data_IF_126560824275
#
_entry.id   IF_126560824275
#
_cell.length_a   1.000
_cell.length_b   1.000
_cell.length_c   1.000
_cell.angle_alpha   90.00
_cell.angle_beta   90.00
_cell.angle_gamma   90.00
#
_symmetry.space_group_name_H-M   'P 1'
#
loop_
_entity.id
_entity.type
_entity.pdbx_description
1 polymer ?
#
# COMPACT_ATOMS: atom_id res chain seq x y z
N UNK A 1 -14.25 -9.21 28.33
CA UNK A 1 -14.53 -9.73 26.78
C UNK A 1 -13.77 -8.43 26.54
N UNK A 2 -12.71 -9.61 24.99
CA UNK A 2 -12.06 -8.78 24.34
C UNK A 2 -12.66 -8.69 23.17
N UNK A 3 -13.09 -7.19 23.00
CA UNK A 3 -13.96 -6.77 21.42
C UNK A 3 -12.66 -7.19 19.90
N UNK A 4 -12.82 -8.01 19.49
CA UNK A 4 -12.04 -8.43 17.98
C UNK A 4 -12.68 -7.61 16.81
N UNK A 5 -11.73 -6.45 16.53
CA UNK A 5 -12.01 -5.81 15.20
C UNK A 5 -11.32 -6.47 14.01
N UNK A 6 -12.37 -7.11 12.87
CA UNK A 6 -11.69 -7.33 11.47
C UNK A 6 -11.26 -6.40 10.54
N UNK A 7 -10.64 -6.39 10.23
CA UNK A 7 -10.26 -5.24 8.89
C UNK A 7 -9.40 -6.06 7.71
N UNK A 8 -10.33 -6.30 6.87
CA UNK A 8 -9.89 -7.15 6.24
C UNK A 8 -8.67 -6.53 4.96
N UNK A 9 -9.01 -5.39 3.88
CA UNK A 9 -8.10 -5.24 2.99
C UNK A 9 -7.77 -3.52 3.25
N UNK A 10 -8.87 -3.10 3.60
CA UNK A 10 -8.34 -1.45 3.84
C UNK A 10 -6.71 -0.93 3.86
N UNK A 11 -6.69 0.02 2.67
CA UNK A 11 -5.32 0.43 2.80
C UNK A 11 -5.07 1.69 4.68
N UNK A 12 -6.66 2.23 4.64
CA UNK A 12 -6.70 3.41 5.59
C UNK A 12 -8.21 2.89 6.41
N UNK A 13 -7.70 2.99 7.86
CA UNK A 13 -8.68 3.01 8.91
C UNK A 13 -8.45 4.26 9.99
N UNK A 14 -9.30 4.46 10.82
CA UNK A 14 -9.32 4.74 12.01
C UNK A 14 -10.50 4.49 12.81
N UNK A 15 -9.72 4.07 13.98
CA UNK A 15 -10.23 3.51 15.20
C UNK A 15 -9.82 3.79 16.68
N UNK A 16 -11.04 4.82 17.24
CA UNK A 16 -10.47 5.53 18.14
C UNK A 16 -9.28 6.94 18.18
N UNK A 17 -8.51 6.79 19.01
CA UNK A 17 -6.89 6.95 18.97
C UNK A 17 -6.07 6.67 17.54
N UNK A 18 -6.55 5.29 17.23
CA UNK A 18 -5.32 4.70 16.13
C UNK A 18 -5.83 5.03 14.48
N UNK A 19 -5.11 5.52 14.00
CA UNK A 19 -5.06 5.64 12.67
C UNK A 19 -4.26 5.33 12.28
N UNK A 20 -4.22 4.34 11.08
CA UNK A 20 -3.62 3.31 9.98
C UNK A 20 -3.59 3.75 8.59
N UNK A 21 -2.49 4.49 7.99
CA UNK A 21 -2.18 4.64 6.88
C UNK A 21 -1.27 3.77 5.83
N UNK A 22 -1.94 2.67 5.71
CA UNK A 22 -0.86 1.98 4.64
C UNK A 22 0.30 2.40 3.50
N UNK A 23 1.29 2.29 4.05
CA UNK A 23 2.88 2.76 3.23
C UNK A 23 3.16 4.40 3.64
N UNK A 24 2.62 4.43 5.14
CA UNK A 24 3.41 5.75 5.67
C UNK A 24 3.87 5.18 6.89
N UNK A 25 4.71 5.99 7.22
CA UNK A 25 5.37 5.47 8.62
C UNK A 25 4.48 5.93 10.03
N UNK A 26 4.44 4.85 11.04
CA UNK A 26 3.27 5.23 12.21
C UNK A 26 4.36 6.70 12.60
N UNK A 27 3.27 7.24 12.79
CA UNK A 27 3.33 8.53 13.78
C UNK A 27 3.75 9.88 12.87
N UNK A 28 3.48 9.55 11.29
CA UNK A 28 4.06 10.93 10.09
C UNK A 28 2.36 11.38 10.02
N UNK A 29 2.21 12.54 11.12
CA UNK A 29 1.02 13.49 10.29
C UNK A 29 1.06 14.01 9.01
N UNK A 30 0.17 14.33 7.77
CA UNK A 30 -0.25 14.69 7.18
C UNK A 30 0.42 16.36 7.38
N UNK A 31 0.62 16.93 6.47
CA UNK A 31 0.79 18.75 6.24
C UNK A 31 -0.97 19.18 5.73
N UNK A 32 -1.03 19.90 5.54
CA UNK A 32 -1.93 21.08 5.40
C UNK A 32 -2.94 20.37 3.94
N UNK A 33 -1.75 20.49 3.16
CA UNK A 33 -1.88 20.07 1.78
C UNK A 33 -2.77 18.30 1.53
N UNK A 34 -2.53 17.59 2.49
CA UNK A 34 -2.88 15.81 2.57
C UNK A 34 -1.79 15.44 2.33
N UNK A 35 -0.35 16.02 2.33
CA UNK A 35 1.22 15.16 1.72
C UNK A 35 1.30 14.68 3.14
N UNK A 36 2.14 13.43 2.76
CA UNK A 36 3.38 12.92 3.90
C UNK A 36 4.66 13.13 3.52
N UNK A 37 5.37 13.57 4.49
CA UNK A 37 6.91 13.64 4.33
C UNK A 37 7.14 12.60 5.28
N UNK A 38 7.96 11.64 3.71
CA UNK A 38 8.23 10.39 4.20
C UNK A 38 10.24 10.48 3.98
N UNK A 39 10.95 9.95 4.77
CA UNK A 39 12.19 9.88 4.88
C UNK A 39 12.97 8.80 3.99
N UNK A 40 13.57 9.11 2.81
CA UNK A 40 13.82 7.88 2.15
C UNK A 40 15.57 7.96 1.85
N UNK A 41 15.67 6.93 1.46
CA UNK A 41 17.08 6.72 0.91
C UNK A 41 17.49 6.99 -0.59
N UNK A 42 18.73 7.45 -1.11
CA UNK A 42 18.96 7.57 -2.46
C UNK A 42 19.44 6.09 -2.97
N UNK A 43 18.90 6.10 -3.99
CA UNK A 43 19.24 4.43 -4.79
C UNK A 43 20.79 4.15 -5.29
N UNK A 44 21.57 2.89 -4.75
CA UNK A 44 22.60 3.18 -4.79
C UNK A 44 23.31 3.43 -6.09
N UNK A 45 22.79 3.52 -7.03
CA UNK A 45 23.20 4.44 -8.34
C UNK A 45 23.63 5.85 -7.91
N UNK A 46 22.37 6.49 -7.50
CA UNK A 46 22.68 7.85 -7.20
C UNK A 46 23.41 8.23 -6.33
N UNK A 47 23.99 7.23 -5.15
CA UNK A 47 25.14 6.98 -4.26
C UNK A 47 26.67 6.77 -4.60
N UNK A 48 26.47 6.39 -6.03
CA UNK A 48 27.74 6.08 -6.76
C UNK A 48 27.93 7.46 -7.49
N UNK A 49 27.17 7.64 -8.52
CA UNK A 49 27.54 8.94 -8.93
C UNK A 49 27.86 10.05 -8.40
N UNK A 50 26.69 10.21 -6.96
CA UNK A 50 27.57 11.04 -5.97
C UNK A 50 29.23 11.23 -5.14
N UNK A 51 29.46 9.25 -5.31
CA UNK A 51 30.09 8.90 -4.84
C UNK A 51 30.43 9.42 -3.03
N UNK A 52 29.01 8.80 -2.71
CA UNK A 52 28.69 8.84 -1.05
C UNK A 52 28.55 7.52 -0.50
N UNK A 53 29.02 6.27 -0.55
CA UNK A 53 28.59 5.73 -0.87
C UNK A 53 28.95 4.73 0.63
N UNK A 54 29.67 5.80 1.25
CA UNK A 54 30.66 5.38 2.92
C UNK A 54 29.17 6.14 4.14
N UNK A 55 28.31 6.68 3.38
CA UNK A 55 27.05 7.57 4.35
C UNK A 55 25.80 7.19 3.88
N UNK A 56 25.43 7.09 4.92
CA UNK A 56 23.51 7.06 5.10
C UNK A 56 23.16 8.68 4.80
N UNK A 57 22.43 8.54 3.22
CA UNK A 57 21.86 9.93 3.32
C UNK A 57 20.32 9.85 3.03
N UNK A 58 19.65 10.63 3.99
CA UNK A 58 18.32 10.61 3.88
C UNK A 58 17.73 11.87 3.59
N UNK A 59 16.84 11.36 2.61
CA UNK A 59 16.27 12.92 2.22
C UNK A 59 14.31 12.98 2.23
N UNK A 60 14.22 13.56 3.09
CA UNK A 60 12.68 13.88 2.95
C UNK A 60 11.63 14.21 1.69
N UNK A 61 10.45 13.66 1.42
CA UNK A 61 10.30 13.62 0.01
C UNK A 61 8.39 13.67 0.10
N UNK A 62 7.75 14.38 -0.32
CA UNK A 62 6.75 14.56 0.23
C UNK A 62 5.69 13.58 -0.88
N UNK A 63 5.43 12.55 0.00
CA UNK A 63 4.46 11.48 -0.71
C UNK A 63 2.97 11.86 -0.75
N UNK A 64 2.47 11.50 -1.64
CA UNK A 64 1.00 11.63 -1.95
C UNK A 64 0.22 10.75 -2.16
N UNK A 65 -0.80 10.16 -1.10
CA UNK A 65 -1.40 8.93 -1.10
C UNK A 65 -2.09 8.94 -1.81
N UNK A 66 -2.34 8.09 -3.16
CA UNK A 66 -3.82 7.69 -4.42
C UNK A 66 -4.14 6.34 -3.31
N UNK A 67 -5.51 6.68 -3.57
CA UNK A 67 -6.04 5.31 -2.95
C UNK A 67 -7.11 4.73 -4.39
N UNK A 68 -6.46 3.97 -5.65
CA UNK A 68 -6.78 3.61 -6.75
C UNK A 68 -6.90 1.88 -6.57
N UNK A 69 -7.61 1.72 -5.88
CA UNK A 69 -8.19 -0.22 -6.14
C UNK A 69 -7.93 -1.05 -7.08
N UNK A 70 -6.70 -1.35 -7.42
CA UNK A 70 -7.07 -1.65 -9.12
C UNK A 70 -7.38 -3.04 -9.10
N UNK A 71 -7.30 -4.05 -7.72
CA UNK A 71 -7.74 -5.14 -7.57
C UNK A 71 -9.19 -5.84 -7.65
N UNK A 72 -10.06 -4.77 -7.37
CA UNK A 72 -11.34 -4.68 -6.87
C UNK A 72 -11.75 -3.56 -6.19
N UNK A 73 -13.43 -3.97 -6.46
CA UNK A 73 -14.52 -2.57 -5.79
C UNK A 73 -14.37 -2.73 -4.29
N UNK A 74 -14.61 -1.65 -3.77
CA UNK A 74 -14.03 -1.92 -1.88
C UNK A 74 -15.78 -1.59 -1.64
N UNK A 75 -16.31 -2.59 -0.86
CA UNK A 75 -18.19 -2.94 -0.53
C UNK A 75 -17.55 -1.52 0.61
N UNK A 76 -18.93 -1.43 1.28
CA UNK A 76 -19.77 -0.44 2.17
C UNK A 76 -18.76 -1.92 3.54
N UNK A 77 -18.78 -2.41 3.54
CA UNK A 77 -18.49 -3.39 4.31
C UNK A 77 -16.95 -3.65 4.69
N UNK A 78 -16.17 -2.61 3.66
CA UNK A 78 -14.41 -3.00 3.63
C UNK A 78 -14.05 -4.22 3.18
N UNK A 79 -14.84 -5.08 2.78
CA UNK A 79 -14.27 -6.02 1.77
C UNK A 79 -14.03 -5.07 0.63
N UNK A 80 -12.30 -6.22 -0.07
CA UNK A 80 -12.57 -5.56 -1.70
C UNK A 80 -13.01 -6.93 -2.57
N UNK A 81 -14.36 -6.37 -2.99
CA UNK A 81 -14.88 -7.76 -4.27
C UNK A 81 -13.52 -7.56 -5.35
N UNK A 82 -12.87 -8.56 -5.52
CA UNK A 82 -11.82 -8.73 -7.19
C UNK A 82 -13.05 -8.76 -8.18
N UNK A 83 -12.22 -8.12 -8.86
CA UNK A 83 -12.55 -7.96 -9.95
C UNK A 83 -12.35 -9.34 -10.97
N UNK A 84 -13.63 -9.77 -10.91
CA UNK A 84 -13.29 -11.44 -11.90
C UNK A 84 -13.54 -11.23 -13.40
N UNK A 85 -12.29 -11.52 -13.68
CA UNK A 85 -11.82 -11.74 -15.41
C UNK A 85 -12.99 -13.07 -15.59
N UNK A 86 -14.45 -12.21 -16.74
CA UNK A 86 -14.99 -13.42 -17.18
C UNK A 86 -14.44 -14.06 -18.13
N UNK A 87 -13.85 -15.38 -18.03
CA UNK A 87 -13.22 -15.72 -18.89
C UNK A 87 -14.55 -16.55 -19.86
N UNK A 88 -15.46 -16.40 -20.84
CA UNK A 88 -16.10 -16.78 -21.82
C UNK A 88 -14.86 -18.57 -22.08
N UNK A 89 -15.77 -19.34 -21.23
CA UNK A 89 -15.05 -20.47 -21.61
C UNK A 89 -15.73 -20.81 -23.01
N UNK A 90 -14.63 -20.66 -24.05
CA UNK A 90 -14.92 -21.39 -24.78
C UNK A 90 -13.69 -22.96 -24.64
N UNK A 91 -14.85 -23.69 -25.27
CA UNK A 91 -14.44 -24.83 -24.63
C UNK A 91 -12.39 -25.42 -24.42
N UNK A 92 -12.05 -25.34 -23.47
CA UNK A 92 -10.62 -25.47 -23.89
C UNK A 92 -10.11 -26.86 -22.08
N UNK A 93 -10.03 -28.03 -22.22
CA UNK A 93 -9.97 -28.22 -20.68
C UNK A 93 -8.60 -28.16 -20.53
N UNK A 94 -8.23 -27.58 -19.36
CA UNK A 94 -7.24 -27.67 -18.45
C UNK A 94 -7.33 -28.69 -17.45
N UNK A 95 -5.83 -29.32 -17.75
CA UNK A 95 -5.57 -30.22 -16.79
C UNK A 95 -4.53 -29.59 -15.89
N UNK A 96 -4.84 -28.87 -14.71
CA UNK A 96 -4.00 -28.75 -13.45
C UNK A 96 -3.39 -29.92 -13.20
N UNK A 97 -2.40 -29.94 -13.13
CA UNK A 97 -1.02 -30.92 -12.61
C UNK A 97 -0.51 -30.01 -11.36
N UNK A 98 -0.73 -30.67 -9.94
CA UNK A 98 -0.10 -30.14 -8.95
C UNK A 98 1.33 -31.01 -8.92
N UNK A 99 2.12 -29.63 -8.62
CA UNK A 99 3.75 -30.14 -9.00
C UNK A 99 3.62 -30.56 -7.01
#
# INVERSE_FOLDING_TARGET
ESRHLIIHTLKDYELGKKIVRKGITKGITPDKDGKYNVLTSFSLKTMMELKVLDAAILTKVPKVLTRNYTKGEVLPTGRVQPFCLQFVYDEYDFQVHKI
#
